data_IF_664597351686
#
_entry.id   IF_664597351686
#
_cell.length_a   1.000
_cell.length_b   1.000
_cell.length_c   1.000
_cell.angle_alpha   90.00
_cell.angle_beta   90.00
_cell.angle_gamma   90.00
#
_symmetry.space_group_name_H-M   'P 1'
#
loop_
_entity.id
_entity.type
_entity.pdbx_description
1 polymer ?
#
# COMPACT_ATOMS: atom_id res chain seq x y z
N UNK A 1 -52.13 15.19 -36.50
CA UNK A 1 -53.27 15.80 -35.62
C UNK A 1 -52.18 16.69 -34.69
N UNK A 2 -52.36 17.83 -34.59
CA UNK A 2 -52.38 18.45 -33.17
C UNK A 2 -53.56 18.25 -31.96
N UNK A 3 -52.88 18.19 -30.72
CA UNK A 3 -53.20 19.14 -30.05
C UNK A 3 -52.49 19.67 -28.89
N UNK A 4 -51.45 21.08 -28.90
CA UNK A 4 -51.00 21.48 -27.74
C UNK A 4 -51.86 22.42 -26.96
N UNK A 5 -51.45 22.42 -25.41
CA UNK A 5 -52.58 23.12 -24.40
C UNK A 5 -51.67 23.25 -23.46
N UNK A 6 -51.05 24.73 -23.10
CA UNK A 6 -50.36 24.90 -22.01
C UNK A 6 -51.66 24.85 -20.77
N UNK A 7 -50.73 25.48 -19.75
CA UNK A 7 -51.69 25.86 -18.55
C UNK A 7 -50.72 25.79 -17.34
N UNK A 8 -50.37 27.15 -17.01
CA UNK A 8 -49.81 27.73 -15.64
C UNK A 8 -50.89 28.11 -14.69
N UNK A 9 -50.89 27.11 -13.54
CA UNK A 9 -51.34 28.09 -12.70
C UNK A 9 -50.16 27.42 -10.84
N UNK A 10 -50.06 28.39 -10.16
CA UNK A 10 -49.42 28.45 -8.76
C UNK A 10 -50.18 28.03 -7.79
N UNK A 11 -49.66 27.39 -6.30
CA UNK A 11 -49.78 26.70 -5.43
C UNK A 11 -49.42 25.88 -4.94
N UNK A 12 -48.18 26.84 -3.69
CA UNK A 12 -48.05 26.47 -1.93
C UNK A 12 -48.01 24.74 -1.96
N UNK A 13 -47.20 24.40 -1.34
CA UNK A 13 -46.05 24.09 0.31
C UNK A 13 -46.33 22.85 0.42
N UNK A 14 -45.40 21.74 0.79
CA UNK A 14 -45.09 21.94 1.81
C UNK A 14 -43.78 20.76 1.57
N UNK A 15 -42.52 20.97 2.45
CA UNK A 15 -41.37 20.65 2.44
C UNK A 15 -41.64 19.40 3.43
N UNK A 16 -40.84 18.28 3.50
CA UNK A 16 -40.93 17.54 4.29
C UNK A 16 -39.32 17.85 5.17
N UNK A 17 -39.51 18.45 6.59
CA UNK A 17 -38.83 18.81 7.37
C UNK A 17 -38.47 17.70 8.12
N UNK A 18 -37.46 16.77 8.11
CA UNK A 18 -36.65 15.75 8.89
C UNK A 18 -35.82 16.26 9.73
N UNK A 19 -35.36 15.66 11.03
CA UNK A 19 -35.13 16.14 12.50
C UNK A 19 -34.29 17.12 11.90
N UNK A 20 -33.72 17.96 12.40
CA UNK A 20 -32.63 18.87 12.52
C UNK A 20 -31.11 17.87 13.02
N UNK A 21 -30.40 18.41 11.84
CA UNK A 21 -29.13 18.01 12.71
C UNK A 21 -27.98 18.80 13.85
N UNK A 22 -28.62 18.67 15.02
CA UNK A 22 -27.96 19.51 16.08
C UNK A 22 -26.22 19.89 15.88
N UNK A 23 -26.24 20.70 15.73
CA UNK A 23 -24.66 21.28 15.83
C UNK A 23 -23.65 20.44 16.66
N UNK A 24 -24.14 19.96 17.31
CA UNK A 24 -23.69 19.44 18.95
C UNK A 24 -23.35 17.89 18.40
N UNK A 25 -24.20 17.33 17.38
CA UNK A 25 -23.85 16.07 17.09
C UNK A 25 -22.37 15.84 15.81
N UNK A 26 -22.32 16.88 15.09
CA UNK A 26 -21.28 17.16 14.55
C UNK A 26 -19.78 17.88 15.06
N UNK A 27 -19.79 18.28 16.22
CA UNK A 27 -18.89 18.64 17.11
C UNK A 27 -18.61 17.71 18.08
N UNK A 28 -19.77 16.81 18.52
CA UNK A 28 -19.20 15.38 19.20
C UNK A 28 -18.81 14.00 18.22
N UNK A 29 -18.56 13.91 17.03
CA UNK A 29 -18.33 13.19 15.31
C UNK A 29 -16.57 14.04 15.37
N UNK A 30 -16.94 15.45 15.58
CA UNK A 30 -15.21 15.73 15.32
C UNK A 30 -14.44 15.38 16.17
N UNK A 31 -15.00 15.32 17.29
CA UNK A 31 -14.10 15.29 18.58
C UNK A 31 -13.95 13.72 18.74
N UNK A 32 -14.25 13.08 18.58
CA UNK A 32 -14.26 11.70 18.67
C UNK A 32 -13.20 11.23 17.35
N UNK A 33 -13.22 12.04 16.21
CA UNK A 33 -12.72 12.10 15.27
C UNK A 33 -10.96 12.39 15.25
N UNK A 34 -11.01 13.08 16.46
CA UNK A 34 -9.66 13.87 16.96
C UNK A 34 -9.30 13.60 17.97
N UNK A 35 -10.02 12.84 18.84
CA UNK A 35 -9.59 11.62 19.98
C UNK A 35 -9.14 10.28 19.37
N UNK A 36 -9.66 9.61 18.42
CA UNK A 36 -9.22 8.58 17.93
C UNK A 36 -8.11 9.01 17.06
N UNK A 37 -7.42 10.03 16.64
CA UNK A 37 -6.30 10.31 16.15
C UNK A 37 -5.30 10.04 17.28
N UNK A 38 -5.34 10.43 18.36
CA UNK A 38 -4.65 10.64 19.44
C UNK A 38 -4.08 9.14 20.15
N UNK A 39 -4.90 8.18 19.11
CA UNK A 39 -4.40 6.59 19.96
C UNK A 39 -3.40 5.75 18.85
N UNK A 40 -2.42 6.77 18.72
CA UNK A 40 -1.55 6.15 17.73
C UNK A 40 -0.99 5.02 18.55
N UNK A 41 -0.66 3.92 17.18
CA UNK A 41 -0.20 2.48 17.23
C UNK A 41 1.35 2.50 18.36
N UNK A 42 1.33 1.45 18.40
CA UNK A 42 2.96 1.45 19.71
C UNK A 42 3.97 1.52 18.69
N UNK A 43 4.92 2.15 19.16
CA UNK A 43 6.02 3.06 18.58
C UNK A 43 6.65 1.75 18.23
N UNK A 44 7.12 0.72 18.37
CA UNK A 44 7.67 -0.34 18.34
C UNK A 44 7.33 -1.49 17.05
N UNK A 45 6.08 -0.69 16.33
CA UNK A 45 5.75 -2.03 15.03
C UNK A 45 5.88 -1.47 13.72
N UNK A 46 5.73 -1.92 12.64
CA UNK A 46 5.75 -1.22 11.54
C UNK A 46 5.01 -0.06 11.29
N UNK A 47 4.00 -0.23 11.74
CA UNK A 47 2.99 1.29 11.31
C UNK A 47 3.71 2.54 11.82
N UNK A 48 4.10 2.26 12.94
CA UNK A 48 5.07 3.48 13.63
C UNK A 48 5.76 3.92 12.83
N UNK A 49 6.79 2.92 11.81
CA UNK A 49 7.57 3.35 10.82
C UNK A 49 6.96 4.29 9.61
N UNK A 50 5.61 4.10 9.33
CA UNK A 50 5.12 4.57 8.06
C UNK A 50 4.34 5.81 8.76
N UNK A 51 3.80 5.78 9.98
CA UNK A 51 3.37 6.93 10.68
C UNK A 51 4.10 8.49 10.84
N UNK A 52 5.70 7.63 11.14
CA UNK A 52 6.44 9.26 11.00
C UNK A 52 6.74 9.08 10.26
N UNK A 53 6.56 8.90 8.71
CA UNK A 53 6.86 9.63 7.58
C UNK A 53 6.02 9.80 6.88
N UNK A 54 4.64 9.96 7.15
CA UNK A 54 3.51 10.08 6.00
C UNK A 54 3.47 9.02 5.11
N UNK A 55 4.15 8.27 5.18
CA UNK A 55 4.14 7.28 3.63
C UNK A 55 3.29 6.28 3.54
N UNK A 56 3.00 5.99 2.57
CA UNK A 56 1.78 5.33 2.18
C UNK A 56 2.65 3.74 1.16
N UNK A 57 2.69 2.47 1.80
CA UNK A 57 3.43 1.59 0.94
C UNK A 57 2.37 0.91 -0.18
N UNK A 58 2.75 0.94 -1.34
CA UNK A 58 2.34 0.39 -2.47
C UNK A 58 2.87 -0.99 -2.85
N UNK A 59 2.34 -2.42 -3.12
CA UNK A 59 2.89 -3.40 -3.62
C UNK A 59 2.11 -3.82 -4.59
N UNK A 60 3.07 -4.82 -5.62
CA UNK A 60 2.12 -5.86 -6.74
C UNK A 60 2.12 -7.01 -6.24
N UNK A 61 0.80 -7.90 -6.04
CA UNK A 61 0.48 -8.87 -5.74
C UNK A 61 0.40 -9.82 -6.83
N UNK A 62 0.61 -10.99 -7.64
CA UNK A 62 -0.11 -12.06 -8.13
C UNK A 62 -0.91 -12.57 -7.39
N UNK A 63 -2.41 -12.63 -7.95
CA UNK A 63 -3.40 -13.08 -7.60
C UNK A 63 -3.37 -14.95 -8.62
N UNK A 64 -2.67 -16.25 -7.85
CA UNK A 64 -2.68 -17.11 -9.08
C UNK A 64 -4.76 -17.56 -8.93
N UNK A 65 -4.75 -18.14 -10.17
CA UNK A 65 -5.54 -18.48 -10.98
C UNK A 65 -5.96 -19.71 -11.48
N UNK A 66 -7.08 -20.68 -11.72
CA UNK A 66 -6.98 -21.98 -12.60
C UNK A 66 -7.08 -20.88 -14.12
N UNK A 67 -6.45 -21.76 -14.86
CA UNK A 67 -5.97 -21.30 -15.84
C UNK A 67 -7.77 -21.18 -17.04
N UNK A 68 -7.98 -19.78 -17.28
CA UNK A 68 -9.58 -19.63 -18.18
C UNK A 68 -9.61 -21.00 -19.11
N UNK A 69 -10.83 -20.75 -19.64
CA UNK A 69 -10.65 -21.58 -20.77
C UNK A 69 -10.81 -20.64 -21.98
N UNK A 70 -10.15 -21.25 -22.61
CA UNK A 70 -10.08 -20.25 -24.18
C UNK A 70 -9.13 -18.92 -24.31
N UNK A 71 -8.28 -18.77 -22.65
CA UNK A 71 -7.25 -17.65 -23.06
C UNK A 71 -5.56 -17.91 -23.17
N UNK A 72 -5.82 -18.47 -23.93
CA UNK A 72 -4.09 -18.86 -24.45
C UNK A 72 -3.49 -18.81 -23.46
N UNK A 73 -2.55 -17.27 -23.24
CA UNK A 73 -1.63 -17.11 -22.43
C UNK A 73 -1.28 -15.87 -21.72
N UNK A 74 -2.79 -15.25 -22.03
CA UNK A 74 -2.64 -14.11 -20.89
C UNK A 74 -2.97 -13.67 -19.85
N UNK A 75 -3.05 -14.88 -19.08
CA UNK A 75 -2.87 -15.06 -17.55
C UNK A 75 -1.71 -15.34 -17.23
N UNK A 76 -0.95 -16.29 -18.09
CA UNK A 76 0.39 -17.20 -17.77
C UNK A 76 1.61 -16.13 -17.53
N UNK A 77 2.08 -16.23 -16.20
CA UNK A 77 3.46 -15.50 -15.66
C UNK A 77 4.54 -16.44 -15.94
N UNK A 78 5.67 -15.73 -16.08
CA UNK A 78 7.08 -16.37 -16.31
C UNK A 78 7.72 -17.06 -15.11
N UNK A 79 6.79 -17.42 -13.96
CA UNK A 79 6.83 -18.97 -13.02
C UNK A 79 5.86 -19.89 -13.28
N UNK A 80 5.70 -19.68 -14.21
CA UNK A 80 4.82 -20.94 -14.72
C UNK A 80 2.90 -21.52 -14.50
N UNK A 81 2.44 -20.37 -13.77
CA UNK A 81 1.01 -20.28 -13.63
C UNK A 81 0.05 -19.21 -13.79
N UNK A 82 -1.34 -19.26 -14.11
CA UNK A 82 -2.32 -17.95 -14.21
C UNK A 82 -2.51 -17.79 -13.00
N UNK A 83 -2.72 -16.54 -13.40
CA UNK A 83 -2.38 -15.22 -12.23
C UNK A 83 -3.16 -13.49 -12.66
N UNK A 84 -3.90 -13.06 -12.05
CA UNK A 84 -4.18 -11.66 -12.58
C UNK A 84 -3.73 -10.85 -11.05
N UNK A 85 -3.54 -9.67 -11.52
CA UNK A 85 -2.39 -8.83 -10.77
C UNK A 85 -3.23 -8.02 -10.25
N UNK A 86 -3.15 -7.99 -8.66
CA UNK A 86 -3.49 -7.18 -7.32
C UNK A 86 -2.27 -5.67 -7.30
N UNK A 87 -2.35 -4.60 -7.44
CA UNK A 87 -1.98 -3.32 -7.43
C UNK A 87 -2.62 -2.58 -5.58
N UNK A 88 -1.61 -2.91 -4.86
CA UNK A 88 -2.47 -2.08 -3.50
C UNK A 88 -1.29 -1.45 -2.98
N UNK A 89 -2.28 -0.13 -2.46
CA UNK A 89 -1.35 1.13 -1.43
C UNK A 89 -2.27 0.63 0.06
N UNK A 90 -0.84 0.75 0.67
CA UNK A 90 -1.70 0.63 2.60
C UNK A 90 -1.40 1.47 3.21
N UNK A 91 -2.20 2.09 4.73
CA UNK A 91 -1.51 2.49 5.47
C UNK A 91 -0.97 2.39 6.84
N UNK A 92 -0.60 2.96 7.68
CA UNK A 92 -0.19 2.23 8.47
C UNK A 92 -0.95 1.49 9.56
N UNK A 93 -1.97 2.21 9.10
CA UNK A 93 -3.40 0.84 10.19
C UNK A 93 -3.46 -0.20 9.60
N UNK A 94 -3.09 -0.59 8.53
CA UNK A 94 -2.88 -2.18 7.51
C UNK A 94 -4.22 -1.58 6.70
N UNK A 95 -4.43 -0.57 6.44
CA UNK A 95 -5.82 -0.24 5.56
C UNK A 95 -5.50 -0.33 4.03
N UNK A 96 -6.18 -0.93 3.50
CA UNK A 96 -5.92 -0.64 1.80
C UNK A 96 -6.43 0.88 1.45
N UNK A 97 -5.74 1.52 0.94
CA UNK A 97 -6.05 2.85 1.05
C UNK A 97 -6.53 3.22 -0.56
N UNK A 98 -5.74 2.06 -1.53
CA UNK A 98 -6.22 2.09 -2.71
C UNK A 98 -5.91 0.57 -3.59
N UNK A 99 -6.96 0.33 -4.36
CA UNK A 99 -6.96 -1.27 -4.65
C UNK A 99 -7.06 -0.84 -6.53
N UNK A 100 -6.26 -2.17 -7.30
CA UNK A 100 -6.13 -1.94 -8.66
C UNK A 100 -6.00 -3.74 -8.65
N UNK A 101 -7.07 -4.14 -9.35
CA UNK A 101 -7.48 -5.40 -9.66
C UNK A 101 -7.60 -6.17 -11.40
N UNK A 102 -7.12 -6.89 -11.75
CA UNK A 102 -6.59 -7.27 -13.31
C UNK A 102 -6.48 -7.36 -14.72
N UNK A 103 -5.16 -6.58 -14.56
CA UNK A 103 -4.27 -6.34 -15.24
C UNK A 103 -3.75 -7.44 -15.61
N UNK A 104 -3.97 -7.75 -16.98
CA UNK A 104 -2.94 -9.11 -17.71
C UNK A 104 -1.36 -9.14 -17.16
N UNK A 105 -1.04 -10.32 -17.65
CA UNK A 105 0.19 -10.38 -17.04
C UNK A 105 1.49 -11.06 -18.19
N UNK A 106 0.67 -10.62 -19.46
CA UNK A 106 1.92 -10.76 -20.85
C UNK A 106 1.87 -9.22 -20.99
N UNK A 107 1.62 -8.29 -20.17
CA UNK A 107 1.83 -6.70 -19.93
C UNK A 107 3.26 -6.36 -19.19
N UNK A 108 4.54 -6.24 -19.29
CA UNK A 108 5.95 -5.59 -18.67
C UNK A 108 5.41 -5.26 -17.91
N UNK A 109 6.13 -4.75 -16.84
CA UNK A 109 5.08 -4.22 -15.27
C UNK A 109 5.12 -2.57 -15.25
N UNK A 110 5.85 -2.02 -15.99
CA UNK A 110 6.01 -0.67 -16.09
C UNK A 110 5.07 -0.40 -17.03
N UNK A 111 4.34 -1.26 -18.24
CA UNK A 111 3.22 -1.05 -18.53
C UNK A 111 2.05 -1.22 -18.23
N UNK A 112 1.59 -1.79 -17.16
CA UNK A 112 0.75 -2.39 -16.56
C UNK A 112 0.77 -1.02 -15.54
N UNK A 113 1.80 -0.89 -14.68
CA UNK A 113 1.81 0.65 -14.03
C UNK A 113 1.24 1.60 -14.54
N UNK A 114 1.89 2.52 -16.24
CA UNK A 114 1.55 3.22 -16.37
C UNK A 114 0.01 2.93 -17.01
N UNK A 115 -0.20 2.48 -17.80
CA UNK A 115 -1.79 2.09 -18.16
C UNK A 115 -2.94 1.72 -16.92
N UNK A 116 -2.41 1.26 -16.20
CA UNK A 116 -3.28 1.16 -14.55
C UNK A 116 -3.77 2.87 -14.20
N UNK A 117 -5.00 2.65 -13.45
CA UNK A 117 -5.64 3.50 -13.36
C UNK A 117 -5.16 4.69 -12.44
N UNK A 118 -4.68 3.85 -11.27
CA UNK A 118 -3.47 4.32 -10.46
C UNK A 118 -2.19 5.21 -10.93
N UNK A 119 -1.75 4.00 -11.87
CA UNK A 119 -0.40 4.87 -12.38
C UNK A 119 -0.32 5.71 -13.14
N UNK A 120 -1.50 5.67 -14.12
CA UNK A 120 -1.91 7.09 -14.68
C UNK A 120 -2.25 8.38 -14.20
N UNK A 121 -3.05 8.21 -13.14
CA UNK A 121 -3.19 8.86 -12.29
C UNK A 121 -2.29 9.66 -11.20
N UNK A 122 -1.04 8.55 -10.88
CA UNK A 122 0.01 9.15 -10.53
C UNK A 122 1.47 9.81 -11.17
N UNK A 123 1.23 9.23 -12.44
CA UNK A 123 2.35 9.65 -13.28
C UNK A 123 1.75 11.28 -14.31
N UNK A 124 0.36 11.17 -14.52
CA UNK A 124 -0.40 12.90 -14.34
C UNK A 124 -0.53 13.58 -13.36
N UNK A 125 -0.19 13.36 -12.10
CA UNK A 125 -0.78 14.33 -10.93
C UNK A 125 -1.54 14.47 -10.50
N UNK A 126 -2.82 13.66 -11.13
CA UNK A 126 -4.35 13.85 -10.86
C UNK A 126 -4.55 13.16 -9.56
N UNK A 127 -3.68 11.86 -8.79
CA UNK A 127 -4.07 11.12 -7.33
C UNK A 127 -4.40 12.86 -6.58
N UNK A 128 -5.64 12.55 -5.62
CA UNK A 128 -5.55 14.05 -4.64
C UNK A 128 -4.40 13.60 -3.52
N UNK A 129 -2.89 13.69 -3.67
CA UNK A 129 -2.53 13.64 -2.59
C UNK A 129 -2.15 14.68 -2.08
N UNK A 130 -1.86 14.80 -0.86
CA UNK A 130 -1.68 16.01 0.19
C UNK A 130 -0.48 17.48 -0.48
N UNK A 131 -0.64 18.42 -0.12
CA UNK A 131 0.34 19.33 -0.40
C UNK A 131 1.70 18.63 0.45
N UNK A 132 3.01 19.00 -0.14
CA UNK A 132 4.01 18.88 0.33
C UNK A 132 4.10 19.62 1.72
N UNK A 133 4.77 18.44 2.58
CA UNK A 133 5.10 18.70 4.32
C UNK A 133 6.77 18.60 4.74
N UNK A 134 6.68 19.10 6.07
CA UNK A 134 8.00 19.39 6.60
C UNK A 134 8.39 17.71 6.72
N UNK A 135 9.67 17.32 6.85
CA UNK A 135 10.00 15.55 7.64
C UNK A 135 9.99 16.20 9.27
N UNK A 136 9.37 15.26 9.20
CA UNK A 136 9.84 15.14 11.46
C UNK A 136 10.55 15.49 11.82
N UNK A 137 11.24 16.47 12.83
CA UNK A 137 11.90 17.22 13.09
C UNK A 137 12.91 17.77 12.24
N UNK A 138 12.55 18.29 10.91
CA UNK A 138 13.43 18.59 10.04
C UNK A 138 13.07 19.96 9.90
N UNK A 139 13.80 21.02 8.83
CA UNK A 139 12.84 21.99 8.07
C UNK A 139 12.68 21.71 6.61
N UNK A 140 12.92 20.54 6.14
CA UNK A 140 13.37 19.81 4.81
C UNK A 140 11.65 19.81 4.11
N UNK A 141 10.80 20.36 3.21
CA UNK A 141 9.64 19.65 2.77
C UNK A 141 9.58 18.70 1.54
N UNK A 142 9.16 17.65 1.84
CA UNK A 142 9.10 17.16 0.84
C UNK A 142 7.53 16.70 0.40
N UNK A 143 7.76 16.26 -0.69
CA UNK A 143 6.06 15.55 -1.13
C UNK A 143 6.06 14.06 -0.70
N UNK A 144 4.45 13.76 -0.21
CA UNK A 144 3.69 12.36 0.22
C UNK A 144 4.39 11.17 -1.24
N UNK A 145 5.11 10.14 -0.82
CA UNK A 145 5.43 8.98 -1.35
C UNK A 145 5.09 8.13 -1.14
N UNK A 146 4.59 7.33 -2.48
CA UNK A 146 4.51 5.80 -2.39
C UNK A 146 5.66 5.16 -2.60
N UNK A 147 5.82 3.97 -1.67
CA UNK A 147 6.96 2.92 -1.92
C UNK A 147 6.68 1.72 -2.39
N UNK A 148 7.86 1.74 -4.30
CA UNK A 148 7.47 0.38 -4.60
C UNK A 148 8.57 -0.41 -4.20
N UNK A 149 8.62 -1.40 -4.92
CA UNK A 149 9.95 -2.19 -4.99
C UNK A 149 10.69 -2.07 -6.09
N UNK A 150 11.60 -2.44 -6.75
CA UNK A 150 12.71 -2.40 -7.77
C UNK A 150 11.65 -2.38 -9.23
N UNK A 151 10.55 -2.99 -8.91
CA UNK A 151 9.83 -3.12 -10.28
C UNK A 151 8.80 -1.60 -10.81
N UNK A 152 8.98 -0.80 -9.49
CA UNK A 152 7.93 0.10 -10.03
C UNK A 152 9.43 1.23 -10.80
N UNK A 153 8.79 1.94 -11.58
CA UNK A 153 9.74 3.45 -11.60
C UNK A 153 9.68 4.80 -10.82
N UNK A 154 10.91 5.30 -10.84
CA UNK A 154 11.32 6.29 -10.07
C UNK A 154 10.52 7.15 -10.45
N UNK A 155 9.47 7.99 -9.17
CA UNK A 155 8.80 9.27 -9.82
C UNK A 155 8.71 9.97 -8.22
N UNK A 156 8.37 11.45 -8.79
CA UNK A 156 8.16 12.29 -7.74
C UNK A 156 7.65 11.77 -6.69
N UNK A 157 6.27 11.08 -6.89
CA UNK A 157 5.71 10.42 -5.63
C UNK A 157 5.96 8.92 -4.94
N UNK A 158 6.84 8.82 -6.04
CA UNK A 158 6.87 7.41 -6.41
C UNK A 158 8.42 6.83 -5.81
N UNK A 159 8.49 6.11 -5.02
CA UNK A 159 10.02 6.05 -4.34
C UNK A 159 10.44 4.76 -4.61
N UNK A 160 11.42 3.89 -5.01
CA UNK A 160 11.95 2.70 -5.06
C UNK A 160 13.28 2.31 -4.05
N UNK A 161 13.84 1.66 -4.28
CA UNK A 161 15.58 1.62 -3.70
C UNK A 161 16.44 1.72 -4.45
N UNK A 162 17.57 2.00 -4.02
CA UNK A 162 19.04 1.93 -5.03
C UNK A 162 19.35 0.51 -5.56
N UNK A 163 19.30 0.56 -7.23
CA UNK A 163 19.39 -0.76 -7.81
C UNK A 163 20.89 -1.06 -7.06
N UNK A 164 21.32 -2.55 -7.64
CA UNK A 164 22.59 -3.02 -7.55
C UNK A 164 22.87 -3.26 -6.34
N UNK A 165 23.83 -4.36 -6.04
CA UNK A 165 24.52 -4.81 -4.37
C UNK A 165 25.73 -3.78 -3.87
N UNK A 166 26.52 -3.39 -4.84
CA UNK A 166 27.56 -2.58 -4.27
C UNK A 166 27.47 -1.04 -4.14
N UNK A 167 26.47 -1.09 -2.99
CA UNK A 167 25.73 0.45 -2.16
C UNK A 167 27.08 0.86 -1.03
N UNK A 168 26.91 2.52 -0.96
CA UNK A 168 27.59 3.28 -0.31
C UNK A 168 26.88 2.91 0.73
N UNK A 169 27.16 3.48 2.07
CA UNK A 169 26.51 2.63 3.30
C UNK A 169 25.16 3.93 3.61
N UNK A 170 24.67 4.89 3.03
CA UNK A 170 23.77 6.16 3.40
C UNK A 170 22.13 5.46 2.24
N UNK A 171 22.98 4.88 1.06
CA UNK A 171 22.23 3.97 0.23
C UNK A 171 21.68 2.63 0.60
N UNK A 172 22.79 2.02 1.74
CA UNK A 172 22.03 0.87 2.13
C UNK A 172 21.40 0.98 3.74
N UNK A 173 21.32 2.23 4.10
CA UNK A 173 20.53 2.32 4.99
C UNK A 173 18.95 3.02 4.60
N UNK A 174 19.42 4.04 3.79
CA UNK A 174 18.14 4.33 2.99
C UNK A 174 16.81 3.23 2.14
N UNK A 175 17.76 2.00 1.68
CA UNK A 175 17.31 0.56 1.18
C UNK A 175 16.60 -0.03 2.58
N UNK A 176 17.07 -0.37 3.83
CA UNK A 176 16.72 -0.87 5.06
C UNK A 176 15.45 0.13 5.31
N UNK A 177 15.91 1.52 5.43
CA UNK A 177 14.51 1.86 5.74
C UNK A 177 13.14 1.70 4.97
N UNK A 178 13.46 2.05 3.59
CA UNK A 178 12.24 1.72 2.69
C UNK A 178 11.82 0.49 2.60
N UNK A 179 12.96 -0.43 3.06
CA UNK A 179 12.07 -2.19 3.07
C UNK A 179 11.38 -1.80 4.50
N UNK A 180 11.47 -1.39 5.68
CA UNK A 180 10.97 -1.21 6.68
C UNK A 180 9.55 -0.94 6.73
N UNK A 181 9.35 0.19 5.77
CA UNK A 181 8.05 0.75 5.29
C UNK A 181 7.26 -0.37 4.60
N UNK A 182 7.87 -0.73 3.68
CA UNK A 182 7.20 -1.48 2.64
C UNK A 182 6.50 -2.61 3.65
N UNK A 183 6.99 -3.31 4.90
CA UNK A 183 6.36 -4.20 5.62
C UNK A 183 5.12 -4.07 5.88
N UNK A 184 4.67 -2.80 6.04
CA UNK A 184 3.21 -2.60 6.50
C UNK A 184 2.41 -2.91 6.02
N UNK A 185 2.22 -3.29 4.36
CA UNK A 185 1.58 -3.50 2.97
C UNK A 185 1.81 -4.98 3.08
N UNK A 186 3.33 -5.39 2.96
CA UNK A 186 3.10 -6.89 3.28
C UNK A 186 2.73 -7.34 4.54
N UNK A 187 2.29 -6.61 5.30
CA UNK A 187 1.75 -7.61 6.76
C UNK A 187 0.25 -7.03 6.73
N UNK A 188 -0.42 -6.10 5.71
CA UNK A 188 -1.74 -5.67 5.01
C UNK A 188 -2.12 -6.96 4.29
N UNK A 189 -1.08 -7.66 3.44
CA UNK A 189 -1.61 -8.51 2.55
C UNK A 189 -1.43 -9.88 3.79
N UNK A 190 -0.87 -9.98 4.18
CA UNK A 190 -0.28 -11.26 4.96
C UNK A 190 -1.35 -11.92 6.08
N UNK A 191 -2.39 -10.36 6.61
CA UNK A 191 -3.34 -10.33 7.11
C UNK A 191 -4.71 -10.74 6.36
N UNK A 192 -5.14 -10.54 5.14
CA UNK A 192 -6.07 -10.89 4.34
C UNK A 192 -6.32 -12.18 4.30
N UNK A 193 -4.83 -13.03 4.21
CA UNK A 193 -4.37 -14.13 3.34
C UNK A 193 -4.64 -14.75 4.21
N UNK A 194 -4.03 -14.42 5.78
CA UNK A 194 -4.19 -15.78 6.87
C UNK A 194 -5.47 -15.86 7.32
N UNK A 195 -7.02 -14.37 7.21
CA UNK A 195 -7.80 -14.13 7.47
C UNK A 195 -8.76 -15.19 6.55
N UNK A 196 -8.68 -14.94 4.94
CA UNK A 196 -9.49 -14.98 4.09
C UNK A 196 -8.76 -16.19 3.11
N UNK A 197 -9.13 -17.74 3.31
CA UNK A 197 -8.59 -18.79 3.21
C UNK A 197 -8.72 -18.88 1.62
N UNK A 198 -9.44 -17.96 1.00
CA UNK A 198 -9.65 -18.26 -0.89
C UNK A 198 -8.19 -18.17 -1.28
N UNK A 199 -7.01 -16.78 -0.65
CA UNK A 199 -6.07 -16.74 -1.23
C UNK A 199 -4.97 -17.71 -0.79
N UNK A 200 -5.24 -19.44 0.09
CA UNK A 200 -4.54 -19.85 0.12
C UNK A 200 -4.28 -20.65 -0.91
N UNK A 201 -4.96 -20.86 -2.00
CA UNK A 201 -4.73 -21.63 -3.19
C UNK A 201 -5.42 -21.24 -4.32
N UNK A 202 -5.28 -21.29 -5.41
CA UNK A 202 -5.57 -20.77 -6.48
C UNK A 202 -6.62 -20.87 -6.83
N UNK A 203 -7.84 -19.64 -7.14
CA UNK A 203 -8.78 -19.10 -7.24
C UNK A 203 -10.13 -19.43 -8.15
N UNK A 204 -10.18 -20.91 -8.12
CA UNK A 204 -11.29 -21.18 -9.43
C UNK A 204 -12.36 -21.34 -9.72
N UNK A 205 -12.36 -20.02 -10.18
CA UNK A 205 -13.28 -18.92 -10.98
C UNK A 205 -12.74 -17.96 -12.06
N UNK A 206 -14.05 -17.92 -12.92
CA UNK A 206 -13.88 -16.84 -13.90
C UNK A 206 -13.34 -15.41 -13.57
N UNK A 207 -12.08 -14.77 -14.19
CA UNK A 207 -11.09 -14.00 -14.23
C UNK A 207 -12.01 -12.68 -13.69
N UNK A 208 -13.08 -12.21 -14.15
CA UNK A 208 -14.30 -11.56 -13.78
C UNK A 208 -14.50 -11.16 -11.94
N UNK A 209 -14.79 -12.86 -11.90
CA UNK A 209 -15.49 -13.22 -10.80
C UNK A 209 -14.23 -12.85 -9.58
N UNK A 210 -13.61 -13.72 -9.72
CA UNK A 210 -11.85 -13.32 -9.22
C UNK A 210 -11.40 -11.61 -8.50
N UNK A 211 -11.84 -10.97 -9.63
CA UNK A 211 -11.71 -9.40 -9.80
C UNK A 211 -12.73 -8.60 -8.34
N UNK A 212 -14.00 -9.23 -8.22
CA UNK A 212 -15.34 -9.02 -7.32
C UNK A 212 -14.62 -9.60 -6.27
N UNK A 213 -14.44 -10.85 -6.41
CA UNK A 213 -14.02 -12.02 -4.52
C UNK A 213 -12.54 -10.87 -4.09
N UNK A 214 -11.63 -10.01 -5.25
CA UNK A 214 -10.67 -9.53 -3.72
C UNK A 214 -11.26 -8.72 -3.76
N UNK A 215 -11.94 -7.68 -4.71
CA UNK A 215 -12.52 -6.27 -3.75
C UNK A 215 -13.46 -6.62 -2.59
N UNK A 216 -14.34 -7.66 -2.67
CA UNK A 216 -14.68 -7.80 -1.50
C UNK A 216 -14.21 -8.39 0.35
N UNK A 217 -13.13 -8.95 -0.39
CA UNK A 217 -12.04 -9.17 0.77
C UNK A 217 -11.21 -8.05 0.95
N UNK A 218 -11.04 -7.06 0.23
CA UNK A 218 -9.87 -5.74 0.69
C UNK A 218 -11.40 -5.05 1.31
N UNK A 219 -12.44 -4.72 0.67
CA UNK A 219 -13.56 -4.17 1.47
C UNK A 219 -13.95 -4.85 2.65
N UNK A 220 -14.21 -6.06 2.92
CA UNK A 220 -14.33 -6.59 4.32
C UNK A 220 -13.02 -6.36 5.22
N UNK A 221 -11.55 -6.60 5.03
CA UNK A 221 -10.10 -6.30 5.40
C UNK A 221 -10.44 -5.20 6.17
N UNK A 222 -11.03 -4.09 5.63
CA UNK A 222 -11.17 -3.08 5.66
C UNK A 222 -11.95 -2.65 6.63
N UNK A 223 -13.05 -2.92 6.55
CA UNK A 223 -14.23 -2.87 7.80
C UNK A 223 -13.46 -3.29 8.75
N UNK A 224 -13.29 -4.71 8.74
CA UNK A 224 -12.69 -5.44 10.60
C UNK A 224 -11.19 -4.48 10.82
N UNK A 225 -10.61 -4.39 10.40
CA UNK A 225 -9.22 -3.49 10.52
C UNK A 225 -10.07 -1.77 10.96
N UNK A 226 -11.01 -1.57 10.39
CA UNK A 226 -11.81 -0.19 11.28
C UNK A 226 -12.68 -0.60 12.26
N UNK A 227 -13.32 -1.53 12.62
CA UNK A 227 -14.02 -1.71 13.69
C UNK A 227 -14.25 -2.94 14.70
N UNK A 228 -13.07 -3.94 14.32
CA UNK A 228 -12.61 -4.41 15.15
C UNK A 228 -10.94 -4.90 15.01
N UNK A 229 -10.48 -3.71 14.95
CA UNK A 229 -8.89 -4.19 14.90
C UNK A 229 -8.41 -4.87 15.96
N UNK A 230 -8.25 -4.66 16.82
CA UNK A 230 -7.80 -5.44 18.38
C UNK A 230 -8.01 -6.91 18.19
N UNK A 231 -9.65 -7.38 17.68
CA UNK A 231 -9.84 -8.73 17.05
C UNK A 231 -9.29 -9.31 15.88
N UNK A 232 -9.46 -8.42 15.00
CA UNK A 232 -8.53 -9.14 13.65
C UNK A 232 -7.21 -8.66 13.23
N UNK A 233 -6.98 -8.04 14.00
CA UNK A 233 -5.00 -7.77 14.34
C UNK A 233 -4.51 -8.35 15.55
N UNK A 234 -4.91 -9.00 16.32
CA UNK A 234 -3.81 -9.52 17.53
C UNK A 234 -3.25 -9.11 17.32
N UNK A 235 -1.89 -8.67 18.80
CA UNK A 235 -0.71 -8.84 18.96
C UNK A 235 -0.05 -10.08 18.77
N UNK A 236 1.02 -9.83 18.29
CA UNK A 236 1.55 -11.35 17.68
C UNK A 236 1.02 -11.80 16.47
N UNK A 237 0.23 -11.10 15.40
CA UNK A 237 -0.57 -11.20 14.18
C UNK A 237 1.00 -11.15 12.92
N UNK A 238 1.75 -9.47 13.24
CA UNK A 238 1.90 -8.77 12.44
C UNK A 238 3.31 -8.73 13.31
N UNK A 239 4.30 -8.16 11.70
CA UNK A 239 5.78 -8.33 12.27
C UNK A 239 6.41 -7.17 13.14
N UNK A 240 6.54 -7.10 14.27
CA UNK A 240 7.24 -5.98 15.12
C UNK A 240 8.78 -5.71 15.20
N UNK A 241 9.07 -4.86 15.53
CA UNK A 241 10.79 -4.40 15.67
C UNK A 241 10.74 -4.10 17.05
N UNK A 242 12.20 -4.64 17.45
CA UNK A 242 12.39 -4.76 18.92
C UNK A 242 12.93 -3.44 19.05
N UNK A 243 12.89 -2.78 20.35
CA UNK A 243 14.28 -1.51 20.73
C UNK A 243 15.28 -2.05 20.40
N UNK A 244 16.52 -3.01 20.07
CA UNK A 244 17.29 -3.18 19.34
C UNK A 244 17.44 -3.41 17.82
N UNK A 245 16.24 -2.74 17.34
CA UNK A 245 16.11 -3.59 15.94
C UNK A 245 15.80 -4.91 15.36
N UNK A 246 15.68 -5.38 16.36
CA UNK A 246 15.35 -6.68 15.70
C UNK A 246 14.00 -7.38 15.22
N UNK A 247 13.93 -8.05 14.12
CA UNK A 247 12.65 -8.40 13.56
C UNK A 247 12.07 -9.46 14.08
N UNK A 248 11.11 -9.09 14.70
CA UNK A 248 9.75 -10.27 15.12
C UNK A 248 8.66 -10.56 13.94
N UNK A 249 8.90 -11.75 13.85
CA UNK A 249 7.67 -12.26 12.53
C UNK A 249 6.74 -11.92 13.07
N UNK A 250 5.95 -11.89 12.46
CA UNK A 250 3.95 -11.55 12.67
C UNK A 250 3.86 -13.43 12.68
N UNK A 251 2.69 -14.24 13.09
CA UNK A 251 2.11 -15.25 13.14
C UNK A 251 1.87 -15.37 11.57
N UNK A 252 1.19 -14.55 11.66
CA UNK A 252 0.35 -14.99 9.72
C UNK A 252 1.11 -15.45 8.61
N UNK A 253 2.87 -15.08 8.68
CA UNK A 253 4.05 -16.25 8.12
C UNK A 253 4.12 -17.36 8.04
N UNK A 254 3.95 -18.12 9.50
CA UNK A 254 3.93 -19.63 9.60
C UNK A 254 2.16 -19.68 8.98
N UNK A 255 1.23 -19.23 9.27
CA UNK A 255 -0.37 -19.11 8.85
C UNK A 255 -0.66 -19.32 7.17
N UNK A 256 0.08 -18.71 6.39
CA UNK A 256 0.32 -18.52 5.33
C UNK A 256 1.19 -19.40 4.35
N UNK A 257 1.98 -20.49 5.44
CA UNK A 257 3.71 -21.38 4.77
C UNK A 257 3.14 -22.46 4.20
N UNK A 258 2.98 -22.18 2.79
CA UNK A 258 2.75 -23.12 1.84
C UNK A 258 2.13 -22.40 0.92
N UNK A 259 1.11 -21.60 1.73
CA UNK A 259 0.07 -20.88 0.38
C UNK A 259 0.58 -20.49 -0.81
N UNK A 260 0.26 -20.93 -1.89
CA UNK A 260 0.47 -20.64 -3.70
C UNK A 260 0.30 -19.51 -4.62
N UNK A 261 -0.43 -18.64 -3.27
CA UNK A 261 -1.13 -17.38 -4.10
C UNK A 261 -0.77 -15.93 -3.18
N UNK A 262 -1.17 -14.77 -3.56
CA UNK A 262 -0.57 -13.46 -3.35
C UNK A 262 1.12 -13.46 -3.29
N UNK A 263 1.94 -14.43 -4.11
CA UNK A 263 3.16 -14.09 -4.52
C UNK A 263 3.72 -12.90 -4.97
N UNK A 264 4.79 -12.25 -4.15
CA UNK A 264 5.75 -11.53 -4.77
C UNK A 264 5.98 -11.72 -6.38
N UNK A 265 5.91 -10.05 -6.86
CA UNK A 265 6.15 -9.77 -8.00
C UNK A 265 7.42 -9.70 -8.44
N UNK A 266 8.05 -10.61 -9.62
CA UNK A 266 9.43 -9.81 -9.65
C UNK A 266 9.77 -9.10 -11.06
N UNK A 267 10.72 -8.30 -10.59
CA UNK A 267 11.57 -7.13 -11.20
C UNK A 267 11.38 -7.16 -12.99
N UNK A 268 10.96 -5.91 -13.48
CA UNK A 268 11.04 -5.19 -14.65
C UNK A 268 10.72 -3.40 -14.55
N UNK A 269 11.33 -3.07 -14.52
CA UNK A 269 11.45 -1.82 -15.36
C UNK A 269 12.21 -0.65 -15.83
N UNK A 270 12.83 -0.70 -17.08
CA UNK A 270 14.36 0.71 -16.97
C UNK A 270 13.76 1.92 -17.27
N UNK A 271 12.80 2.39 -17.13
CA UNK A 271 12.42 4.24 -17.40
C UNK A 271 13.27 4.50 -16.57
N UNK A 272 13.82 5.68 -17.38
CA UNK A 272 15.12 6.44 -16.73
C UNK A 272 14.01 7.37 -15.70
N UNK A 273 14.36 7.90 -14.54
CA UNK A 273 14.15 8.43 -13.13
C UNK A 273 14.20 10.25 -13.76
N UNK A 274 13.38 11.18 -13.70
CA UNK A 274 13.23 12.27 -13.59
C UNK A 274 14.52 13.02 -12.63
N UNK A 275 14.78 14.22 -13.12
CA UNK A 275 15.83 14.86 -11.97
C UNK A 275 15.69 15.22 -10.44
N UNK A 276 14.18 15.09 -10.44
CA UNK A 276 13.09 15.61 -9.87
C UNK A 276 12.62 14.52 -8.51
N UNK A 277 12.76 13.29 -9.23
CA UNK A 277 12.53 12.06 -8.35
C UNK A 277 13.90 11.52 -7.59
N UNK A 278 14.90 11.95 -8.40
CA UNK A 278 16.15 11.58 -7.59
C UNK A 278 16.36 12.82 -6.80
N UNK A 279 16.31 13.82 -6.43
CA UNK A 279 16.35 14.62 -5.54
C UNK A 279 15.14 14.12 -4.30
N UNK A 280 14.07 13.87 -4.50
CA UNK A 280 13.56 13.54 -3.72
C UNK A 280 13.80 12.16 -3.05
N UNK A 281 14.50 11.03 -3.86
CA UNK A 281 14.76 10.40 -2.71
C UNK A 281 16.17 10.58 -2.06
N UNK A 282 17.03 11.16 -2.85
CA UNK A 282 18.21 11.73 -2.14
C UNK A 282 18.02 12.95 -1.12
N UNK A 283 16.72 13.34 -0.46
CA UNK A 283 16.57 14.34 0.57
C UNK A 283 15.82 13.28 1.38
N UNK A 284 15.08 12.23 1.30
CA UNK A 284 14.67 11.17 1.90
C UNK A 284 16.32 10.21 2.43
N UNK A 285 16.72 9.91 1.49
CA UNK A 285 18.35 9.29 1.45
C UNK A 285 19.43 10.16 3.12
N UNK A 286 19.11 11.29 2.55
CA UNK A 286 20.03 12.29 3.41
C UNK A 286 19.46 12.28 5.08
N UNK A 287 18.31 12.93 5.12
CA UNK A 287 17.01 12.79 6.28
C UNK A 287 17.37 11.65 6.86
N UNK A 288 17.37 10.64 6.14
CA UNK A 288 18.00 9.17 7.69
C UNK A 288 19.09 9.12 8.16
N UNK A 289 19.94 10.51 7.53
CA UNK A 289 21.34 9.95 8.19
C UNK A 289 21.36 11.17 9.31
N UNK A 290 20.44 12.29 9.68
CA UNK A 290 19.79 13.47 10.52
C UNK A 290 19.63 12.96 11.62
N UNK A 291 20.12 13.43 12.98
CA UNK A 291 19.53 13.10 14.17
C UNK A 291 18.06 12.83 14.07
N UNK A 292 17.09 13.89 13.85
CA UNK A 292 16.11 13.66 13.20
C UNK A 292 15.31 12.61 12.50
N UNK A 293 16.04 12.01 12.08
CA UNK A 293 15.63 10.82 10.63
C UNK A 293 16.33 9.61 11.45
N UNK A 294 17.31 9.46 11.95
CA UNK A 294 17.91 8.24 11.91
C UNK A 294 17.07 7.22 13.05
N UNK A 295 17.47 6.21 12.75
CA UNK A 295 17.78 4.79 13.82
C UNK A 295 18.31 4.59 14.76
N UNK A 296 18.43 4.49 16.29
CA UNK A 296 19.72 4.07 16.77
C UNK A 296 20.52 3.08 16.21
N UNK A 297 19.77 2.18 15.50
CA UNK A 297 20.22 0.31 15.15
C UNK A 297 20.25 0.31 13.71
N UNK A 298 20.49 1.45 12.96
CA UNK A 298 20.18 1.02 11.26
C UNK A 298 21.42 0.66 10.72
N UNK A 299 22.27 1.26 11.05
CA UNK A 299 24.02 1.24 10.52
C UNK A 299 24.42 -0.28 11.03
N UNK A 300 24.26 -0.72 12.67
CA UNK A 300 24.65 -2.03 13.12
C UNK A 300 23.44 -2.90 12.42
N UNK A 301 22.30 -2.83 11.99
CA UNK A 301 21.72 -3.89 10.86
C UNK A 301 22.17 -4.34 9.30
N UNK A 302 22.47 -2.96 9.22
CA UNK A 302 23.14 -2.84 7.63
C UNK A 302 24.48 -3.67 7.39
N UNK A 303 25.38 -3.35 8.53
CA UNK A 303 26.32 -3.90 8.57
C UNK A 303 26.19 -5.33 8.57
N UNK A 304 25.12 -5.80 9.48
CA UNK A 304 25.17 -7.25 9.77
C UNK A 304 24.80 -8.37 8.21
N UNK A 305 23.69 -7.21 7.49
CA UNK A 305 23.35 -8.08 6.19
C UNK A 305 25.06 -8.36 5.18
N UNK A 306 25.44 -7.42 5.80
CA UNK A 306 26.62 -7.38 4.74
C UNK A 306 27.83 -8.23 4.70
N UNK A 307 27.98 -8.89 5.91
CA UNK A 307 28.45 -9.89 6.91
C UNK A 307 28.44 -11.36 6.06
N UNK A 308 26.93 -11.73 5.62
CA UNK A 308 26.33 -12.62 5.23
C UNK A 308 26.36 -13.65 4.12
N UNK A 309 27.10 -12.11 3.16
CA UNK A 309 28.15 -12.34 1.71
C UNK A 309 28.97 -12.68 1.30
N UNK A 310 30.37 -12.98 2.45
CA UNK A 310 31.56 -13.49 2.42
C UNK A 310 31.74 -14.79 3.28
N UNK A 311 30.82 -16.10 2.98
CA UNK A 311 31.10 -16.91 3.31
C UNK A 311 29.90 -18.18 3.00
N UNK A 312 29.89 -18.58 1.76
CA UNK A 312 29.36 -19.73 1.54
C UNK A 312 29.18 -19.99 0.13
#
# INVERSE_FOLDING_TARGET
MDWTGGGRNSGTGTAWTGPGRNSEQAQSASDRNQQEQARGPHSGTSAGAAEEYGTVSSVFRHVRIRAPEHSGSDYFNYKGYCSIILMAACDARYRFTYVDVGAFVRESDGGVFSRSTFGSQLINGELPLPAPAVLPGSQTMSPYVFLGDEAFPLRMNLMRPYPGSNLSMDKKIYNYRQARARRVVENGFGIMASRFRIFSRPIDCSPKKVVVIIKACVALHNFLCQTESTRYIPSGLVDTVTSAGELQQGEWRQVVEGDTNLLSHGRLTMERATRLAVLVREQFKDYFLTESGMLPYQERIVQRGTLQSLSE
#
